data_IF_388795377142
#
_entry.id   IF_388795377142
#
_cell.length_a   1.000
_cell.length_b   1.000
_cell.length_c   1.000
_cell.angle_alpha   90.00
_cell.angle_beta   90.00
_cell.angle_gamma   90.00
#
_symmetry.space_group_name_H-M   'P 1'
#
loop_
_entity.id
_entity.type
_entity.pdbx_description
1 polymer ?
#
# COMPACT_ATOMS: atom_id res chain seq x y z
N UNK A 1 -1.32 -8.79 -7.57
CA UNK A 1 -0.12 -9.96 -7.73
C UNK A 1 0.60 -10.09 -6.42
N UNK A 2 1.12 -11.37 -5.65
CA UNK A 2 1.49 -11.13 -4.54
C UNK A 2 3.18 -10.93 -4.31
N UNK A 3 4.02 -11.55 -5.15
CA UNK A 3 5.49 -11.10 -5.77
C UNK A 3 5.88 -11.70 -7.18
N UNK A 4 6.94 -10.52 -7.23
CA UNK A 4 7.34 -11.37 -8.81
C UNK A 4 9.13 -10.96 -8.42
N UNK A 5 10.17 -11.99 -8.48
CA UNK A 5 11.60 -12.33 -8.69
C UNK A 5 12.17 -12.22 -9.62
N UNK A 6 12.88 -11.67 -10.81
CA UNK A 6 13.70 -12.13 -11.66
C UNK A 6 15.06 -13.01 -10.98
N UNK A 7 15.41 -13.95 -10.87
CA UNK A 7 16.44 -14.73 -10.82
C UNK A 7 17.34 -15.23 -11.50
N UNK A 8 18.87 -15.06 -11.75
CA UNK A 8 19.30 -16.23 -12.13
C UNK A 8 19.44 -17.24 -11.94
N UNK A 9 19.32 -18.17 -12.75
CA UNK A 9 19.79 -19.88 -12.43
C UNK A 9 20.63 -20.71 -13.24
N UNK A 10 21.92 -20.54 -12.10
CA UNK A 10 22.95 -21.72 -12.68
C UNK A 10 22.98 -22.55 -12.15
N UNK A 11 23.37 -23.71 -12.88
CA UNK A 11 23.60 -25.26 -13.14
C UNK A 11 23.97 -25.61 -13.69
N UNK A 12 25.14 -27.35 -13.72
CA UNK A 12 25.69 -27.88 -14.97
C UNK A 12 24.85 -28.07 -16.43
N UNK A 13 23.44 -27.91 -15.83
CA UNK A 13 23.17 -28.11 -17.54
C UNK A 13 21.68 -27.37 -17.48
N UNK A 14 21.70 -26.02 -16.32
CA UNK A 14 20.66 -24.71 -16.59
C UNK A 14 21.39 -23.44 -16.53
N UNK A 15 21.43 -22.80 -17.53
CA UNK A 15 22.22 -21.45 -17.12
C UNK A 15 21.08 -20.55 -18.19
N UNK A 16 20.44 -19.14 -17.60
CA UNK A 16 19.75 -18.44 -17.83
C UNK A 16 19.29 -17.59 -16.64
N UNK A 17 17.60 -17.37 -16.63
CA UNK A 17 17.18 -15.97 -16.12
C UNK A 17 15.33 -16.62 -16.12
N UNK A 18 14.89 -16.14 -15.04
CA UNK A 18 13.68 -16.81 -14.74
C UNK A 18 13.00 -15.63 -13.88
N UNK A 19 11.86 -15.23 -14.74
CA UNK A 19 10.70 -14.78 -13.80
C UNK A 19 9.77 -15.00 -12.57
N UNK A 20 10.30 -15.75 -11.52
CA UNK A 20 9.54 -16.31 -10.72
C UNK A 20 8.27 -15.05 -10.02
N UNK A 21 7.09 -15.60 -10.17
CA UNK A 21 5.75 -14.79 -9.78
C UNK A 21 4.70 -15.66 -9.30
N UNK A 22 3.75 -15.22 -8.46
CA UNK A 22 2.51 -15.51 -7.90
C UNK A 22 1.15 -14.34 -8.02
N UNK A 23 0.52 -15.24 -8.82
CA UNK A 23 -1.09 -14.74 -8.99
C UNK A 23 -1.98 -15.54 -8.45
N UNK A 24 -2.85 -14.60 -7.71
CA UNK A 24 -3.98 -15.63 -7.15
C UNK A 24 -3.77 -17.13 -6.45
N UNK A 25 -2.41 -17.54 -5.59
CA UNK A 25 -2.11 -18.49 -5.14
C UNK A 25 -1.54 -19.50 -5.76
N UNK A 26 -1.36 -19.44 -7.03
CA UNK A 26 -0.23 -20.34 -8.22
C UNK A 26 0.90 -19.33 -8.45
N UNK A 27 1.77 -20.04 -8.34
CA UNK A 27 3.54 -20.12 -8.64
C UNK A 27 3.93 -20.10 -10.17
N UNK A 28 4.13 -19.26 -10.98
CA UNK A 28 4.74 -19.38 -12.00
C UNK A 28 6.29 -19.38 -12.23
N UNK A 29 7.45 -20.32 -13.18
CA UNK A 29 8.09 -19.74 -13.48
C UNK A 29 8.99 -19.78 -14.86
N UNK A 30 9.07 -19.01 -15.68
CA UNK A 30 8.72 -18.98 -16.99
C UNK A 30 10.57 -19.02 -16.88
N UNK A 31 11.39 -19.61 -17.80
CA UNK A 31 12.83 -19.95 -17.81
C UNK A 31 12.94 -19.51 -19.30
N UNK A 32 14.33 -18.46 -19.24
CA UNK A 32 14.49 -18.08 -20.27
C UNK A 32 16.10 -18.59 -20.54
N UNK A 33 16.55 -19.64 -20.98
CA UNK A 33 17.61 -20.21 -21.34
C UNK A 33 18.81 -19.36 -22.49
N UNK A 34 19.86 -19.55 -22.60
CA UNK A 34 20.90 -18.38 -22.75
C UNK A 34 21.26 -18.49 -24.52
N UNK A 35 20.72 -17.89 -25.08
CA UNK A 35 21.62 -17.47 -26.36
C UNK A 35 23.32 -16.63 -26.14
N UNK A 36 22.68 -15.48 -25.48
CA UNK A 36 23.78 -14.86 -24.93
C UNK A 36 23.39 -13.91 -23.75
N UNK A 37 24.03 -13.73 -22.73
CA UNK A 37 23.69 -13.52 -21.07
C UNK A 37 22.45 -12.25 -21.32
N UNK A 38 23.33 -11.16 -22.11
CA UNK A 38 22.62 -9.87 -22.36
C UNK A 38 21.03 -9.90 -22.80
N UNK A 39 21.08 -11.29 -23.69
CA UNK A 39 19.49 -11.47 -24.45
C UNK A 39 18.24 -12.20 -23.74
N UNK A 40 19.40 -13.42 -22.67
CA UNK A 40 18.11 -13.88 -21.79
C UNK A 40 17.87 -13.08 -20.96
N UNK A 41 18.62 -11.99 -20.36
CA UNK A 41 18.25 -10.84 -19.10
C UNK A 41 16.82 -9.52 -19.97
N UNK A 42 17.02 -9.88 -20.87
CA UNK A 42 16.66 -8.81 -21.92
C UNK A 42 14.83 -9.60 -22.10
N UNK A 43 14.88 -10.58 -21.96
CA UNK A 43 13.78 -11.24 -22.63
C UNK A 43 13.19 -11.55 -21.43
N UNK A 44 13.71 -11.62 -20.45
CA UNK A 44 13.42 -11.54 -18.92
C UNK A 44 12.50 -9.83 -18.68
N UNK A 45 13.06 -9.49 -18.62
CA UNK A 45 12.85 -8.02 -17.98
C UNK A 45 11.40 -7.69 -18.90
N UNK A 46 10.82 -8.12 -20.55
CA UNK A 46 10.58 -7.57 -20.90
C UNK A 46 8.91 -8.41 -20.88
N UNK A 47 9.37 -10.03 -20.28
CA UNK A 47 8.11 -11.00 -19.92
C UNK A 47 7.83 -10.52 -18.46
N UNK A 48 8.65 -9.79 -17.93
CA UNK A 48 8.30 -9.51 -16.22
C UNK A 48 7.48 -7.93 -16.23
N UNK A 49 7.43 -6.80 -17.51
CA UNK A 49 7.01 -6.06 -17.59
C UNK A 49 5.56 -5.96 -18.04
N UNK A 50 5.37 -7.19 -19.24
CA UNK A 50 4.00 -7.60 -19.85
C UNK A 50 3.25 -8.20 -18.64
N UNK A 51 3.78 -9.02 -17.64
CA UNK A 51 3.05 -9.05 -16.25
C UNK A 51 2.51 -8.39 -15.70
N UNK A 52 3.54 -7.18 -14.97
CA UNK A 52 3.12 -5.95 -14.31
C UNK A 52 1.92 -5.01 -15.16
N UNK A 53 1.97 -5.24 -16.24
CA UNK A 53 0.91 -4.62 -16.97
C UNK A 53 -0.65 -5.33 -16.82
N UNK A 54 -0.20 -6.33 -17.27
CA UNK A 54 -1.59 -7.62 -16.83
C UNK A 54 -2.01 -7.63 -15.79
N UNK A 55 -1.35 -7.97 -14.27
CA UNK A 55 -1.23 -8.47 -12.83
C UNK A 55 -1.51 -7.13 -12.21
N UNK A 56 -0.87 -5.80 -12.98
CA UNK A 56 -0.87 -5.15 -11.74
C UNK A 56 0.33 -5.06 -11.04
N UNK A 57 1.10 -3.84 -10.87
CA UNK A 57 2.73 -3.73 -9.88
C UNK A 57 2.90 -4.40 -8.56
N UNK A 58 3.60 -4.93 -8.11
CA UNK A 58 3.92 -5.34 -6.69
C UNK A 58 3.75 -4.60 -5.84
N UNK A 59 3.48 -4.87 -4.29
CA UNK A 59 2.89 -3.41 -3.23
C UNK A 59 4.58 -2.97 -2.53
N UNK A 60 5.36 -3.47 -3.05
CA UNK A 60 6.87 -2.22 -3.19
C UNK A 60 6.88 -0.96 -3.63
N UNK A 61 5.78 -0.81 -4.98
CA UNK A 61 5.76 -0.01 -5.92
C UNK A 61 4.09 0.68 -5.62
N UNK A 62 3.29 -0.05 -5.29
CA UNK A 62 2.00 -0.01 -5.18
C UNK A 62 1.12 0.59 -3.47
N UNK A 63 0.64 1.47 -2.71
CA UNK A 63 0.36 1.57 -1.67
C UNK A 63 -1.30 0.85 -1.72
N UNK A 64 -1.04 0.19 -0.30
CA UNK A 64 -2.39 -0.74 -0.21
C UNK A 64 -3.32 0.54 0.21
N UNK A 65 -4.68 0.33 -0.21
CA UNK A 65 -5.99 1.02 0.22
C UNK A 65 -6.40 0.49 1.36
N UNK A 66 -7.17 1.28 2.22
CA UNK A 66 -7.77 0.35 3.36
C UNK A 66 -9.19 0.12 3.06
N UNK A 67 -9.95 -1.04 3.62
CA UNK A 67 -10.87 -1.49 3.79
C UNK A 67 -11.40 -0.57 4.46
N UNK A 68 -12.84 0.22 3.52
CA UNK A 68 -14.52 0.62 5.12
C UNK A 68 -14.70 0.23 5.66
N UNK A 69 -15.29 -1.37 5.73
CA UNK A 69 -15.59 -1.79 7.13
C UNK A 69 -15.56 -3.12 7.31
N UNK A 70 -13.75 -3.21 7.72
CA UNK A 70 -12.99 -4.65 8.07
C UNK A 70 -13.65 -5.15 9.36
N UNK A 71 -14.04 -6.06 9.29
CA UNK A 71 -14.08 -6.73 11.10
C UNK A 71 -12.98 -7.35 11.86
N UNK A 72 -12.53 -7.22 12.46
CA UNK A 72 -11.44 -7.52 13.24
C UNK A 72 -11.92 -8.80 14.67
N UNK A 73 -11.33 -9.63 15.13
CA UNK A 73 -11.48 -10.48 16.11
C UNK A 73 -10.43 -10.18 17.09
N UNK A 74 -9.19 -8.93 16.53
CA UNK A 74 -7.56 -9.02 17.13
C UNK A 74 -8.43 -7.48 17.78
N UNK A 75 -9.68 -6.77 17.63
CA UNK A 75 -10.09 -5.49 17.98
C UNK A 75 -11.24 -6.03 19.15
N UNK A 76 -11.14 -5.35 20.55
CA UNK A 76 -12.35 -5.75 21.54
C UNK A 76 -13.49 -4.82 20.80
N UNK A 77 -13.82 -4.18 20.03
CA UNK A 77 -14.87 -3.65 19.46
C UNK A 77 -15.60 -4.36 18.37
N UNK A 78 -14.83 -5.19 17.76
CA UNK A 78 -15.29 -6.23 16.71
C UNK A 78 -14.76 -5.36 15.38
N UNK A 79 -14.11 -4.03 15.77
CA UNK A 79 -13.83 -3.54 14.00
C UNK A 79 -12.49 -3.19 14.33
N UNK A 80 -11.55 -3.39 12.64
CA UNK A 80 -10.35 -3.36 12.38
C UNK A 80 -10.12 -1.75 12.60
N UNK A 81 -9.01 -1.22 13.63
CA UNK A 81 -8.57 0.29 13.65
C UNK A 81 -9.46 0.82 14.95
N UNK A 82 -10.17 0.53 15.61
CA UNK A 82 -11.35 0.58 16.65
C UNK A 82 -10.68 -0.25 17.77
N UNK A 83 -10.35 0.16 19.06
CA UNK A 83 -10.00 -0.18 19.96
C UNK A 83 -10.58 0.70 21.38
N UNK A 84 -11.42 -0.09 22.18
CA UNK A 84 -12.19 0.45 23.47
C UNK A 84 -10.74 0.72 24.16
N UNK A 85 -10.13 1.56 24.86
CA UNK A 85 -9.37 1.45 26.20
C UNK A 85 -9.51 3.09 27.29
N UNK A 86 -8.62 2.98 28.09
CA UNK A 86 -9.05 3.85 29.59
C UNK A 86 -7.98 4.39 29.11
N UNK A 87 -7.70 6.23 29.10
CA UNK A 87 -6.87 7.12 29.03
C UNK A 87 -6.81 7.25 30.70
N UNK A 88 -5.71 7.62 30.94
CA UNK A 88 -4.98 8.18 32.54
C UNK A 88 -4.86 10.17 31.88
N UNK A 89 -5.99 10.81 32.23
CA UNK A 89 -5.61 12.22 32.35
C UNK A 89 -4.37 13.06 32.77
N UNK A 90 -3.47 13.65 32.79
CA UNK A 90 -2.58 14.42 33.34
C UNK A 90 -3.33 14.87 35.32
N UNK A 91 -4.20 14.93 35.69
CA UNK A 91 -4.71 14.86 36.32
C UNK A 91 -4.64 13.96 37.31
N UNK A 92 -4.51 12.49 36.60
CA UNK A 92 -5.05 11.10 37.39
C UNK A 92 -6.25 10.68 36.92
N UNK A 93 -6.92 11.12 36.20
CA UNK A 93 -8.66 10.57 36.11
C UNK A 93 -8.74 10.34 34.96
N UNK A 94 -9.24 8.95 35.18
CA UNK A 94 -9.70 7.86 34.00
C UNK A 94 -10.69 7.82 33.49
N UNK A 95 -10.34 8.10 31.80
CA UNK A 95 -11.70 8.35 30.99
C UNK A 95 -11.92 7.18 30.04
N UNK A 96 -12.61 6.28 29.89
CA UNK A 96 -12.74 5.62 29.01
C UNK A 96 -13.15 6.16 27.49
N UNK A 97 -12.30 5.70 26.64
CA UNK A 97 -12.40 6.28 25.22
C UNK A 97 -12.27 5.33 23.74
N UNK A 98 -12.74 5.49 22.68
CA UNK A 98 -12.59 4.92 21.61
C UNK A 98 -11.64 5.13 21.12
N UNK A 99 -10.19 4.62 20.61
CA UNK A 99 -9.11 5.15 19.96
C UNK A 99 -9.26 4.80 18.21
N UNK A 100 -9.06 5.21 17.61
CA UNK A 100 -9.66 4.87 16.16
C UNK A 100 -8.10 5.15 15.40
N UNK A 101 -7.65 4.22 14.77
CA UNK A 101 -6.61 4.33 14.18
C UNK A 101 -6.96 4.74 12.49
N UNK A 102 -6.27 5.80 12.24
CA UNK A 102 -6.72 6.78 10.67
C UNK A 102 -5.73 6.61 9.96
N UNK A 103 -5.44 7.80 9.07
CA UNK A 103 -4.23 7.97 8.01
C UNK A 103 -4.44 9.65 7.91
N UNK A 104 -2.75 10.02 8.21
CA UNK A 104 -3.31 11.60 7.79
C UNK A 104 -3.15 11.68 6.60
N UNK A 105 -4.05 12.48 6.06
CA UNK A 105 -4.43 12.81 4.59
C UNK A 105 -3.01 13.62 4.36
N UNK A 106 -2.33 14.74 4.88
CA UNK A 106 -1.55 14.98 4.47
C UNK A 106 -0.08 14.31 3.75
N UNK A 107 0.14 13.33 4.49
CA UNK A 107 1.61 12.37 4.51
C UNK A 107 1.18 10.77 4.68
N UNK A 108 0.29 10.64 4.44
CA UNK A 108 0.25 9.05 4.47
C UNK A 108 -0.11 8.35 5.53
N UNK A 109 0.71 8.76 6.55
CA UNK A 109 1.26 8.10 7.64
C UNK A 109 0.03 7.48 8.59
N UNK A 110 -0.24 6.07 9.45
CA UNK A 110 -0.54 6.42 10.40
C UNK A 110 -0.91 7.14 11.41
N UNK A 111 -2.24 7.35 12.05
CA UNK A 111 -1.99 8.34 13.12
C UNK A 111 -3.46 7.59 13.84
N UNK A 112 -3.48 8.17 15.00
CA UNK A 112 -4.64 8.14 16.23
C UNK A 112 -5.50 9.14 17.01
N UNK A 113 -6.33 8.83 16.73
CA UNK A 113 -7.22 9.97 17.29
C UNK A 113 -8.57 9.25 18.33
N UNK A 114 -8.75 10.27 19.13
CA UNK A 114 -9.98 9.62 20.82
C UNK A 114 -11.09 9.88 21.05
N UNK A 115 -12.12 8.89 20.81
CA UNK A 115 -13.76 9.67 21.35
C UNK A 115 -13.84 9.22 22.38
N UNK A 116 -13.78 10.32 23.54
CA UNK A 116 -14.30 10.12 25.09
C UNK A 116 -15.44 9.16 25.11
N UNK A 117 -16.11 8.45 25.48
CA UNK A 117 -17.41 7.65 25.64
C UNK A 117 -18.45 8.79 26.59
N UNK A 118 -17.81 9.58 27.44
CA UNK A 118 -18.55 10.29 28.33
C UNK A 118 -19.16 11.74 27.90
N UNK A 119 -18.64 11.83 26.57
CA UNK A 119 -19.36 12.62 25.47
C UNK A 119 -20.33 12.71 24.88
N UNK A 120 -20.83 11.00 24.68
CA UNK A 120 -21.64 10.42 23.89
C UNK A 120 -23.07 9.75 24.72
N UNK A 121 -24.11 9.35 24.63
CA UNK A 121 -25.51 9.23 24.98
C UNK A 121 -25.16 7.66 25.49
N UNK A 122 -24.38 7.01 24.60
CA UNK A 122 -24.26 5.21 25.20
C UNK A 122 -22.98 5.04 24.54
N UNK A 123 -22.45 4.18 24.69
CA UNK A 123 -21.17 3.38 23.58
C UNK A 123 -21.49 3.49 22.45
N UNK A 124 -22.82 2.61 21.78
CA UNK A 124 -23.08 2.46 20.63
C UNK A 124 -23.41 3.84 19.76
N UNK A 125 -24.03 4.69 20.26
CA UNK A 125 -23.89 6.21 19.48
C UNK A 125 -21.94 6.12 19.61
N UNK A 126 -21.26 6.26 20.33
CA UNK A 126 -19.84 6.60 20.37
C UNK A 126 -19.34 5.76 18.91
N UNK A 127 -19.20 4.49 19.28
CA UNK A 127 -18.79 3.88 18.06
C UNK A 127 -19.41 3.61 16.65
N UNK A 128 -20.65 3.67 16.35
CA UNK A 128 -20.76 4.28 15.46
C UNK A 128 -20.60 6.25 14.25
N UNK A 129 -20.18 6.79 15.58
CA UNK A 129 -19.28 8.25 15.33
C UNK A 129 -18.09 7.30 15.10
N UNK A 130 -17.30 6.46 15.77
CA UNK A 130 -15.58 5.86 15.61
C UNK A 130 -15.66 5.62 14.00
N UNK A 131 -16.61 4.51 13.64
CA UNK A 131 -16.77 4.28 12.53
C UNK A 131 -17.12 4.82 11.04
N UNK A 132 -17.87 6.06 11.09
CA UNK A 132 -18.43 7.18 10.48
C UNK A 132 -16.81 7.94 10.12
N UNK A 133 -16.65 8.38 11.51
CA UNK A 133 -14.80 8.81 10.75
C UNK A 133 -13.86 8.23 10.48
N UNK A 134 -14.09 6.88 10.84
CA UNK A 134 -13.24 5.72 10.07
C UNK A 134 -13.23 5.07 8.48
N UNK A 135 -14.30 5.31 8.49
CA UNK A 135 -15.09 4.95 6.58
C UNK A 135 -14.95 6.25 6.31
N UNK A 136 -14.57 7.46 6.14
CA UNK A 136 -14.84 8.63 5.52
C UNK A 136 -13.32 8.83 5.81
N UNK A 137 -12.58 8.84 6.43
CA UNK A 137 -10.99 8.89 6.49
C UNK A 137 -10.31 7.80 5.61
N UNK A 138 -11.08 6.81 5.44
CA UNK A 138 -10.32 5.36 4.74
C UNK A 138 -10.84 5.63 2.87
N UNK A 139 -11.93 6.15 2.83
CA UNK A 139 -12.26 6.53 1.97
C UNK A 139 -12.04 8.10 0.78
N UNK A 140 -11.56 8.52 2.05
CA UNK A 140 -10.29 10.17 1.48
C UNK A 140 -8.97 9.49 1.15
N UNK A 141 -8.63 8.67 1.30
CA UNK A 141 -7.33 8.01 1.63
C UNK A 141 -7.16 7.61 0.67
N UNK A 142 -8.24 6.56 0.08
CA UNK A 142 -7.91 5.85 -1.18
C UNK A 142 -8.05 6.37 -2.31
N UNK A 143 -9.00 7.65 -2.42
CA UNK A 143 -8.56 8.45 -3.05
C UNK A 143 -7.30 8.98 -3.97
N UNK A 144 -6.93 9.53 -2.81
CA UNK A 144 -5.31 9.57 -2.74
C UNK A 144 -4.25 8.58 -3.21
N UNK A 145 -4.75 7.18 -2.55
CA UNK A 145 -3.87 6.49 -2.78
C UNK A 145 -3.99 5.61 -4.62
N UNK A 146 -5.20 6.14 -4.90
CA UNK A 146 -5.57 5.98 -6.54
C UNK A 146 -4.75 6.69 -7.20
N UNK A 147 -4.45 7.89 -7.26
CA UNK A 147 -3.88 9.14 -8.08
C UNK A 147 -1.98 8.58 -7.56
N UNK A 148 -1.80 8.69 -6.72
CA UNK A 148 -0.46 8.13 -6.05
C UNK A 148 -0.21 6.97 -7.00
N UNK A 149 -0.82 5.75 -6.91
CA UNK A 149 -0.94 4.65 -7.26
C UNK A 149 -0.10 4.41 -9.59
N UNK A 150 -1.45 6.13 -9.63
CA UNK A 150 -1.73 6.12 -10.91
C UNK A 150 0.15 6.98 -11.34
N UNK A 151 0.37 7.55 -10.66
CA UNK A 151 1.34 8.45 -10.68
C UNK A 151 2.46 7.67 -10.87
N UNK A 152 2.47 6.29 -9.99
CA UNK A 152 4.13 5.13 -9.67
C UNK A 152 3.89 4.75 -11.02
N UNK A 153 3.07 3.95 -11.14
CA UNK A 153 2.09 3.23 -12.39
C UNK A 153 3.35 3.61 -13.69
N UNK A 154 3.19 5.53 -14.23
CA UNK A 154 3.47 5.93 -14.87
C UNK A 154 5.16 5.91 -14.94
N UNK A 155 5.55 6.53 -13.63
CA UNK A 155 6.85 6.00 -13.63
C UNK A 155 7.52 5.09 -13.80
N UNK A 156 7.11 3.82 -13.07
CA UNK A 156 7.18 2.19 -13.57
C UNK A 156 6.78 2.08 -15.18
N UNK A 157 6.98 2.52 -15.74
CA UNK A 157 6.47 2.29 -17.43
C UNK A 157 7.99 2.34 -17.98
N UNK A 158 8.47 3.65 -17.24
CA UNK A 158 9.55 4.89 -17.56
C UNK A 158 10.56 3.63 -17.68
N UNK A 159 10.80 3.44 -16.25
CA UNK A 159 11.50 2.84 -15.70
C UNK A 159 12.18 1.60 -16.17
N UNK A 160 10.52 0.52 -16.41
CA UNK A 160 10.48 -0.83 -16.84
C UNK A 160 11.62 -0.36 -18.36
N UNK A 161 11.20 0.07 -19.20
CA UNK A 161 11.41 0.57 -20.27
C UNK A 161 13.18 1.00 -20.34
N UNK A 162 13.44 1.49 -19.02
CA UNK A 162 14.82 2.12 -19.10
C UNK A 162 15.44 0.96 -18.93
N UNK A 163 15.16 -0.49 -17.87
CA UNK A 163 15.74 -1.26 -16.99
C UNK A 163 16.27 -2.46 -18.85
N UNK A 164 14.89 -2.47 -19.57
CA UNK A 164 15.14 -3.38 -20.70
C UNK A 164 16.08 -2.70 -21.68
N UNK A 165 16.47 -1.51 -21.60
CA UNK A 165 17.18 -0.59 -22.48
C UNK A 165 18.61 -1.14 -22.08
N UNK A 166 19.27 -0.30 -21.01
CA UNK A 166 20.37 -0.36 -20.15
C UNK A 166 20.64 -1.77 -19.13
N UNK A 167 19.80 -2.69 -18.99
CA UNK A 167 19.87 -4.27 -18.67
C UNK A 167 20.23 -3.60 -16.91
N UNK A 168 20.20 -2.79 -16.51
CA UNK A 168 20.67 -2.13 -14.97
C UNK A 168 19.34 -2.37 -14.53
N UNK A 169 18.78 -2.41 -12.92
CA UNK A 169 17.99 -2.19 -12.25
C UNK A 169 17.22 -0.65 -11.26
N UNK A 170 16.65 -0.42 -12.19
CA UNK A 170 15.86 0.75 -11.85
C UNK A 170 14.75 1.12 -11.18
N UNK A 171 13.84 0.41 -11.28
CA UNK A 171 12.31 0.02 -10.57
C UNK A 171 12.60 0.14 -8.94
N UNK A 172 14.00 -0.21 -8.21
CA UNK A 172 13.65 -0.36 -7.41
C UNK A 172 13.95 1.04 -6.71
N UNK A 173 13.93 2.50 -7.29
CA UNK A 173 13.74 3.90 -7.29
C UNK A 173 12.48 4.13 -6.95
N UNK A 174 11.24 3.36 -7.11
CA UNK A 174 9.96 3.73 -6.58
C UNK A 174 9.56 2.97 -5.52
N UNK A 175 10.87 2.37 -4.94
CA UNK A 175 10.72 1.58 -3.42
C UNK A 175 9.81 2.89 -2.15
N UNK A 176 8.49 2.06 -1.74
CA UNK A 176 8.74 3.19 -0.35
C UNK A 176 7.60 3.99 -0.42
N UNK A 177 7.43 4.93 0.31
CA UNK A 177 6.51 6.48 0.09
C UNK A 177 7.33 7.70 -0.25
N UNK A 178 7.00 8.42 -0.60
CA UNK A 178 7.58 9.44 -1.67
C UNK A 178 6.73 10.77 -0.94
N UNK A 179 7.02 10.99 -0.27
CA UNK A 179 6.44 12.66 0.02
C UNK A 179 5.53 13.53 -1.06
N UNK A 180 6.89 14.01 -1.84
CA UNK A 180 6.39 14.73 -2.80
C UNK A 180 5.14 14.44 -4.00
N UNK A 181 5.32 13.08 -3.95
CA UNK A 181 4.77 12.33 -5.41
C UNK A 181 3.08 12.36 -4.15
N UNK A 182 3.13 12.27 -2.68
CA UNK A 182 1.98 12.50 -2.44
C UNK A 182 1.23 13.51 -2.31
N UNK A 183 1.82 14.26 -1.80
CA UNK A 183 1.44 15.55 -2.27
C UNK A 183 1.08 16.36 -3.85
N UNK A 184 1.85 15.83 -4.81
CA UNK A 184 0.78 15.84 -5.84
C UNK A 184 0.04 14.72 -6.50
N UNK A 185 -0.56 13.60 -5.76
CA UNK A 185 -1.76 12.83 -5.50
C UNK A 185 -2.86 13.22 -4.50
N UNK A 186 -2.55 13.76 -3.69
CA UNK A 186 -3.42 14.56 -2.99
C UNK A 186 -3.81 16.09 -3.91
N UNK A 187 -3.28 16.75 -4.19
CA UNK A 187 -3.68 17.58 -5.27
C UNK A 187 -4.61 17.01 -6.77
N UNK A 188 -4.32 16.33 -7.06
CA UNK A 188 -4.88 15.62 -8.06
C UNK A 188 -6.45 14.97 -7.75
N UNK A 189 -6.15 13.98 -6.42
CA UNK A 189 -7.63 13.97 -6.03
C UNK A 189 -8.65 14.37 -5.37
N UNK A 190 -8.67 16.01 -5.76
CA UNK A 190 -9.85 16.64 -5.59
C UNK A 190 -10.17 16.42 -3.68
N UNK A 191 -9.31 15.99 -3.21
CA UNK A 191 -9.61 16.05 -1.87
C UNK A 191 -9.08 17.57 -0.81
N UNK A 192 -10.06 17.98 -0.02
CA UNK A 192 -9.85 18.91 0.45
C UNK A 192 -8.94 18.52 1.97
N UNK A 193 -7.77 18.60 2.52
CA UNK A 193 -7.09 18.73 3.17
C UNK A 193 -7.64 19.69 4.60
N UNK A 194 -8.85 19.18 5.92
CA UNK A 194 -8.62 20.68 6.19
C UNK A 194 -7.56 21.21 7.36
N UNK A 195 -7.53 22.03 7.42
CA UNK A 195 -6.22 22.62 8.68
C UNK A 195 -6.50 21.77 10.08
N UNK A 196 -5.41 20.86 10.56
CA UNK A 196 -5.75 20.10 11.69
C UNK A 196 -5.76 18.96 11.37
N UNK A 197 -5.80 17.72 10.30
CA UNK A 197 -5.49 16.63 10.02
C UNK A 197 -4.45 16.17 10.36
N UNK A 198 -4.52 15.85 11.40
CA UNK A 198 -2.95 14.74 11.85
C UNK A 198 -3.11 13.98 11.97
#
# INVERSE_FOLDING_TARGET
MEFMNITRAIGEYVNGWQVKYKVDGIEHQPFFGISTYEDALRRCLIARNELYLEHGFPRAIQIRELALNARSSRSNTGWAGIYQRTEVSRTGSETEVLSISLRNLRNGKATNTHLRLNHYDNYQACLDAALKMRIENAKTYNAIVHEYDRLNAADAIKLMEKEVATLEPHLPTLKGHNLDRWQTAVALSGVQVQPGHQ
#
